data_IF_252350573946
#
_entry.id   IF_252350573946
#
_cell.length_a   1.000
_cell.length_b   1.000
_cell.length_c   1.000
_cell.angle_alpha   90.00
_cell.angle_beta   90.00
_cell.angle_gamma   90.00
#
_symmetry.space_group_name_H-M   'P 1'
#
loop_
_entity.id
_entity.type
_entity.pdbx_description
1 polymer ?
#
# COMPACT_ATOMS: atom_id res chain seq x y z
N UNK A 1 -11.13 -2.27 -9.34
CA UNK A 1 -10.22 -3.21 -8.92
C UNK A 1 -9.68 -3.20 -10.09
N UNK A 2 -7.95 -3.37 -10.37
CA UNK A 2 -6.94 -3.06 -11.01
C UNK A 2 -6.21 -4.06 -11.05
N UNK A 3 -5.89 -4.65 -12.20
CA UNK A 3 -4.22 -6.18 -12.36
C UNK A 3 -4.11 -5.60 -13.00
N UNK A 4 -2.73 -5.75 -13.25
CA UNK A 4 -1.68 -5.40 -14.45
C UNK A 4 -0.37 -6.28 -14.41
N UNK A 5 -0.18 -6.37 -15.01
CA UNK A 5 1.79 -6.74 -15.23
C UNK A 5 2.51 -5.07 -14.41
N UNK A 6 3.77 -5.87 -13.78
CA UNK A 6 4.60 -5.00 -13.71
C UNK A 6 5.78 -5.18 -14.23
N UNK A 7 7.32 -4.02 -14.02
CA UNK A 7 8.06 -4.34 -14.83
C UNK A 7 8.97 -5.78 -14.42
N UNK A 8 8.75 -6.30 -13.61
CA UNK A 8 9.43 -7.75 -12.99
C UNK A 8 8.63 -8.74 -13.99
N UNK A 9 9.70 -9.45 -13.85
CA UNK A 9 9.22 -11.04 -14.65
C UNK A 9 8.26 -11.45 -14.01
N UNK A 10 7.33 -11.64 -13.98
CA UNK A 10 6.02 -12.83 -13.73
C UNK A 10 5.79 -11.99 -12.63
N UNK A 11 5.90 -10.40 -12.14
CA UNK A 11 5.48 -10.15 -11.08
C UNK A 11 4.05 -8.81 -11.75
N UNK A 12 2.99 -8.91 -10.94
CA UNK A 12 1.64 -8.59 -10.87
C UNK A 12 1.50 -7.51 -10.10
N UNK A 13 0.73 -6.49 -10.09
CA UNK A 13 0.06 -5.44 -8.94
C UNK A 13 -1.67 -5.88 -9.17
N UNK A 14 -2.02 -6.21 -7.83
CA UNK A 14 -3.41 -6.01 -7.98
C UNK A 14 -4.14 -4.65 -6.85
N UNK A 15 -4.74 -4.12 -7.51
CA UNK A 15 -5.16 -2.12 -6.51
C UNK A 15 -6.25 -3.20 -6.04
N UNK A 16 -6.98 -3.43 -4.67
CA UNK A 16 -7.75 -3.22 -4.15
C UNK A 16 -9.01 -2.05 -3.67
N UNK A 17 -10.03 -2.34 -3.56
CA UNK A 17 -10.97 -1.17 -3.17
C UNK A 17 -10.86 -0.28 -1.98
N UNK A 18 -10.50 0.87 -1.99
CA UNK A 18 -10.82 1.57 -0.45
C UNK A 18 -11.73 0.77 0.31
N UNK A 19 -11.44 1.28 1.83
CA UNK A 19 -12.46 0.91 3.01
C UNK A 19 -12.14 1.03 4.07
N UNK A 20 -12.56 1.13 5.53
CA UNK A 20 -12.03 1.43 6.48
C UNK A 20 -11.35 0.76 6.49
N UNK A 21 -9.89 0.79 7.72
CA UNK A 21 -8.57 0.45 7.46
C UNK A 21 -8.52 -1.12 8.23
N UNK A 22 -9.72 -1.64 9.11
CA UNK A 22 -10.07 -2.86 9.52
C UNK A 22 -10.30 -3.83 8.26
N UNK A 23 -11.22 -3.45 7.49
CA UNK A 23 -11.81 -4.02 6.38
C UNK A 23 -10.54 -4.44 5.33
N UNK A 24 -9.75 -3.34 5.27
CA UNK A 24 -8.92 -3.06 4.18
C UNK A 24 -7.06 -3.96 4.63
N UNK A 25 -7.41 -4.23 5.86
CA UNK A 25 -6.28 -5.38 6.44
C UNK A 25 -6.40 -6.47 6.33
N UNK A 26 -7.99 -6.87 6.57
CA UNK A 26 -8.53 -7.97 6.39
C UNK A 26 -8.96 -8.19 4.73
N UNK A 27 -8.93 -7.52 4.19
CA UNK A 27 -8.87 -7.77 2.52
C UNK A 27 -7.23 -8.35 2.06
N UNK A 28 -6.71 -7.32 2.67
CA UNK A 28 -5.03 -7.44 1.91
C UNK A 28 -4.75 -8.94 2.42
N UNK A 29 -5.12 -9.61 3.57
CA UNK A 29 -4.82 -10.71 4.04
C UNK A 29 -5.26 -11.44 3.16
N UNK A 30 -6.79 -11.63 3.01
CA UNK A 30 -7.42 -12.41 1.91
C UNK A 30 -6.92 -12.46 0.72
N UNK A 31 -6.08 -11.64 0.00
CA UNK A 31 -6.42 -11.45 -1.36
C UNK A 31 -4.87 -12.25 -1.65
N UNK A 32 -4.11 -12.11 -0.51
CA UNK A 32 -2.99 -12.96 -0.27
C UNK A 32 -3.07 -14.34 -0.50
N UNK A 33 -4.06 -15.01 0.70
CA UNK A 33 -4.33 -16.17 0.38
C UNK A 33 -5.42 -16.71 -0.75
N UNK A 34 -5.79 -15.95 -1.64
CA UNK A 34 -6.47 -16.24 -2.54
C UNK A 34 -5.32 -16.11 -3.49
N UNK A 35 -4.64 -15.57 -3.63
CA UNK A 35 -3.79 -15.44 -5.16
C UNK A 35 -2.58 -16.76 -4.65
N UNK A 36 -2.38 -17.09 -3.43
CA UNK A 36 -1.70 -18.21 -3.02
C UNK A 36 -1.86 -19.41 -3.25
N UNK A 37 -3.64 -19.75 -3.30
CA UNK A 37 -4.65 -20.76 -3.30
C UNK A 37 -4.63 -21.21 -4.79
N UNK A 38 -4.95 -19.83 -5.74
CA UNK A 38 -5.15 -19.77 -6.69
C UNK A 38 -3.80 -20.17 -7.44
N UNK A 39 -2.41 -20.00 -7.55
CA UNK A 39 -1.30 -20.36 -8.19
C UNK A 39 -0.85 -21.17 -7.48
N UNK A 40 -0.72 -22.02 -6.37
CA UNK A 40 -1.03 -23.56 -5.90
C UNK A 40 -1.79 -24.42 -6.89
N UNK A 41 -2.97 -24.26 -7.63
CA UNK A 41 -3.99 -24.95 -7.98
C UNK A 41 -3.54 -24.73 -9.41
N UNK A 42 -3.23 -24.11 -9.96
CA UNK A 42 -2.34 -23.64 -11.33
C UNK A 42 -0.80 -24.41 -11.28
N UNK A 43 -0.49 -24.83 -10.33
CA UNK A 43 0.98 -25.96 -10.42
C UNK A 43 2.12 -24.72 -10.46
N UNK A 44 1.80 -23.35 -10.02
CA UNK A 44 2.85 -21.89 -9.75
C UNK A 44 2.62 -21.71 -8.09
N UNK A 45 3.51 -21.40 -7.86
CA UNK A 45 4.18 -20.42 -6.59
C UNK A 45 3.97 -18.82 -6.60
N UNK A 46 3.04 -18.70 -5.55
CA UNK A 46 3.05 -17.29 -5.65
C UNK A 46 3.46 -16.48 -4.21
N UNK A 47 4.40 -15.20 -4.25
CA UNK A 47 5.00 -14.87 -3.25
C UNK A 47 5.02 -12.92 -3.07
N UNK A 48 5.05 -13.13 -2.10
CA UNK A 48 4.90 -11.47 -1.67
C UNK A 48 6.05 -10.83 -1.08
N UNK A 49 7.16 -11.68 -1.40
CA UNK A 49 8.38 -11.29 -0.96
C UNK A 49 9.18 -9.79 -0.91
N UNK A 50 9.92 -9.17 -0.67
CA UNK A 50 9.96 -7.60 -1.29
C UNK A 50 11.02 -8.14 -2.31
N UNK A 51 11.85 -8.64 -1.90
CA UNK A 51 12.84 -9.00 -2.80
C UNK A 51 12.79 -10.27 -2.85
N UNK A 52 12.62 -10.63 -4.27
CA UNK A 52 13.24 -12.40 -4.45
C UNK A 52 14.12 -12.56 -5.52
N UNK A 53 14.28 -11.93 -6.32
CA UNK A 53 16.02 -11.87 -7.17
C UNK A 53 16.63 -11.07 -6.86
N UNK A 54 18.04 -10.61 -7.03
CA UNK A 54 19.05 -9.67 -6.61
C UNK A 54 18.87 -8.65 -8.04
N UNK A 55 18.54 -9.24 -8.88
CA UNK A 55 18.72 -8.57 -10.51
C UNK A 55 17.76 -8.53 -11.07
N UNK A 56 16.20 -8.11 -10.29
CA UNK A 56 15.29 -7.98 -10.58
C UNK A 56 14.73 -7.09 -9.59
N UNK A 57 13.30 -6.21 -9.99
CA UNK A 57 12.42 -5.54 -9.04
C UNK A 57 12.31 -5.86 -8.10
N UNK A 58 11.94 -5.13 -7.15
CA UNK A 58 11.06 -5.42 -5.29
C UNK A 58 9.74 -5.12 -5.81
N UNK A 59 9.06 -5.93 -4.80
CA UNK A 59 7.69 -5.66 -4.42
C UNK A 59 7.48 -4.89 -3.28
N UNK A 60 6.44 -3.57 -3.46
CA UNK A 60 6.08 -3.20 -2.48
C UNK A 60 4.42 -3.33 -2.33
N UNK A 61 3.91 -2.41 -1.03
CA UNK A 61 2.77 -2.79 -0.81
C UNK A 61 2.16 -1.43 -0.39
N UNK A 62 1.78 -0.61 -1.31
CA UNK A 62 1.21 0.64 -1.31
C UNK A 62 0.05 0.52 -0.43
N UNK A 63 -0.07 1.74 0.57
CA UNK A 63 -1.09 1.99 1.26
C UNK A 63 -1.46 3.33 0.76
N UNK A 64 -2.46 3.48 0.56
CA UNK A 64 -3.44 4.66 0.48
C UNK A 64 -4.06 4.98 1.64
N UNK A 65 -3.97 5.88 2.57
CA UNK A 65 -4.63 6.60 3.67
C UNK A 65 -5.65 8.14 3.43
N UNK A 66 -6.68 7.88 3.61
CA UNK A 66 -7.08 8.98 3.62
C UNK A 66 -8.01 9.45 5.22
N UNK A 67 -8.45 10.31 5.72
CA UNK A 67 -9.54 10.75 7.12
C UNK A 67 -10.84 11.15 6.85
N UNK A 68 -11.90 10.82 7.24
CA UNK A 68 -12.89 11.29 6.88
C UNK A 68 -13.64 11.88 8.34
N UNK A 69 -14.49 13.15 7.92
CA UNK A 69 -15.31 13.52 9.26
C UNK A 69 -16.69 13.59 8.64
N UNK A 70 -17.88 13.39 8.86
CA UNK A 70 -18.93 13.72 8.81
C UNK A 70 -18.92 13.71 6.97
N UNK A 71 -18.87 11.94 6.44
CA UNK A 71 -19.04 11.66 5.31
C UNK A 71 -17.83 12.82 4.29
N UNK A 72 -17.07 13.26 4.61
CA UNK A 72 -16.35 14.27 3.99
C UNK A 72 -14.86 13.96 4.24
N UNK A 73 -13.78 13.99 3.30
CA UNK A 73 -12.76 13.41 3.11
C UNK A 73 -11.85 14.76 3.39
N UNK A 74 -11.05 14.82 5.08
CA UNK A 74 -10.61 16.31 5.54
C UNK A 74 -9.53 16.60 5.09
N UNK A 75 -8.78 15.13 4.07
CA UNK A 75 -7.53 16.06 3.91
C UNK A 75 -7.60 16.69 2.21
N UNK A 76 -9.17 17.01 1.83
CA UNK A 76 -9.25 17.82 0.56
C UNK A 76 -9.14 19.49 0.98
N UNK A 77 -8.92 20.27 0.58
CA UNK A 77 -8.86 21.61 0.72
C UNK A 77 -10.40 22.02 0.11
N UNK A 78 -11.13 22.97 1.03
CA UNK A 78 -11.85 23.30 1.23
C UNK A 78 -11.93 24.85 0.30
N UNK A 79 -10.96 25.42 0.44
CA UNK A 79 -11.02 26.55 -0.84
C UNK A 79 -10.02 26.70 -1.81
N UNK A 80 -9.72 27.34 -2.76
CA UNK A 80 -8.78 27.69 -3.94
C UNK A 80 -7.67 27.98 -3.53
N UNK A 81 -6.90 28.09 -2.71
CA UNK A 81 -6.06 28.98 -1.90
C UNK A 81 -4.59 27.75 -1.10
N UNK A 82 -5.17 26.88 -1.09
CA UNK A 82 -4.15 25.79 -1.23
C UNK A 82 -3.15 25.03 -2.62
N UNK A 83 -2.13 25.25 -2.22
CA UNK A 83 -1.13 25.60 -3.90
C UNK A 83 -1.46 24.01 -4.23
N UNK A 84 -1.83 23.05 -3.56
CA UNK A 84 -1.77 21.30 -4.20
C UNK A 84 -3.12 20.91 -3.64
N UNK A 85 -4.05 21.62 -3.50
CA UNK A 85 -5.42 20.53 -3.02
C UNK A 85 -5.26 20.16 -1.93
N UNK A 86 -4.24 20.08 -0.73
CA UNK A 86 -4.57 19.53 0.16
C UNK A 86 -4.70 20.59 1.40
N UNK A 87 -5.47 20.24 2.22
CA UNK A 87 -5.88 20.83 3.46
C UNK A 87 -4.93 21.26 4.27
N UNK A 88 -5.08 21.89 5.43
CA UNK A 88 -3.83 21.75 6.74
C UNK A 88 -4.06 20.80 7.37
N UNK A 89 -4.95 20.17 8.23
CA UNK A 89 -5.09 18.61 8.04
C UNK A 89 -4.41 17.79 7.77
N UNK A 90 -4.61 17.83 6.31
CA UNK A 90 -3.44 16.70 5.46
C UNK A 90 -1.90 17.00 5.82
N UNK A 91 -1.80 18.42 5.00
CA UNK A 91 -0.35 18.44 5.41
C UNK A 91 0.35 18.19 6.74
N UNK A 92 -0.18 18.49 8.00
CA UNK A 92 0.09 18.46 9.63
C UNK A 92 0.15 16.66 9.56
N UNK A 93 -1.13 15.94 8.53
CA UNK A 93 -0.85 14.68 8.68
C UNK A 93 -0.02 14.29 8.42
N UNK A 94 0.77 14.48 7.04
CA UNK A 94 1.72 13.94 6.19
C UNK A 94 3.36 14.37 6.38
N UNK A 95 3.34 15.63 7.44
CA UNK A 95 4.20 16.24 8.49
C UNK A 95 4.61 15.20 9.77
N UNK A 96 3.57 14.83 10.01
CA UNK A 96 3.51 13.43 11.17
C UNK A 96 4.08 12.49 10.50
N UNK A 97 3.34 12.00 9.56
CA UNK A 97 4.13 10.59 8.66
C UNK A 97 5.69 10.81 8.63
N UNK A 98 6.01 11.91 8.33
CA UNK A 98 7.90 12.42 7.78
C UNK A 98 8.43 12.36 8.79
N UNK A 99 8.09 12.80 10.30
CA UNK A 99 8.70 13.14 11.58
C UNK A 99 9.00 11.99 12.23
N UNK A 100 7.88 10.87 11.87
CA UNK A 100 8.02 9.20 12.38
C UNK A 100 8.24 8.37 11.81
N UNK A 101 9.10 8.90 10.13
CA UNK A 101 9.20 7.72 9.48
C UNK A 101 10.02 6.52 9.93
N UNK A 102 11.22 7.16 10.45
CA UNK A 102 12.37 5.76 11.06
C UNK A 102 10.96 5.00 12.50
N UNK A 103 10.47 5.07 12.97
CA UNK A 103 9.20 4.43 14.19
C UNK A 103 8.79 4.12 12.93
N UNK A 104 7.99 4.54 11.93
CA UNK A 104 7.02 3.24 11.01
C UNK A 104 7.59 2.27 10.47
N UNK A 105 9.29 2.53 9.94
CA UNK A 105 9.66 1.37 9.21
C UNK A 105 9.74 0.39 9.54
N UNK A 106 10.09 0.17 11.46
CA UNK A 106 9.94 -0.65 12.18
C UNK A 106 8.81 -1.82 11.77
N UNK A 107 7.62 -1.39 11.28
CA UNK A 107 6.71 -1.90 11.19
C UNK A 107 6.07 -2.15 10.05
N UNK A 108 6.34 -1.18 9.25
CA UNK A 108 6.34 -1.29 8.08
C UNK A 108 7.57 -1.88 6.92
N UNK A 109 8.52 -2.27 7.52
CA UNK A 109 9.40 -2.99 6.77
C UNK A 109 10.25 -3.78 7.82
N UNK A 110 10.39 -4.49 8.35
CA UNK A 110 10.50 -5.33 9.61
C UNK A 110 11.36 -6.43 9.20
N UNK A 111 11.77 -6.74 7.65
CA UNK A 111 12.40 -7.93 7.42
C UNK A 111 13.69 -7.09 6.74
N UNK A 112 15.36 -7.59 7.37
CA UNK A 112 16.34 -7.13 6.62
C UNK A 112 16.28 -7.40 4.82
N UNK A 113 15.72 -8.22 4.35
CA UNK A 113 15.21 -8.07 2.70
C UNK A 113 14.38 -7.36 2.44
N UNK A 114 13.78 -6.31 2.82
CA UNK A 114 13.77 -5.03 2.54
C UNK A 114 14.52 -3.99 2.37
N UNK A 115 15.61 -4.16 2.49
CA UNK A 115 16.75 -2.77 2.44
C UNK A 115 17.74 -3.56 1.59
N UNK A 116 17.78 -4.42 0.63
CA UNK A 116 18.62 -5.19 -0.35
C UNK A 116 17.91 -5.21 -1.78
#
# INVERSE_FOLDING_TARGET
>A
MQLHAEAGKGHFEIALAHTACTYAADSLIFAHEAVRAVANKQGLFATSVPKYALDDIGSGSHVHVSLWQNGRNVFTASNTSSQYGMSKVGEEFMAGVLAHLPSILAFTAPLPNRFI
#
